data_IF_174202937410
#
_entry.id   IF_174202937410
#
_cell.length_a   1.000
_cell.length_b   1.000
_cell.length_c   1.000
_cell.angle_alpha   90.00
_cell.angle_beta   90.00
_cell.angle_gamma   90.00
#
_symmetry.space_group_name_H-M   'P 1'
#
loop_
_entity.id
_entity.type
_entity.pdbx_description
1 polymer ?
#
# COMPACT_ATOMS: atom_id res chain seq x y z
N UNK A 1 -4.21 -5.37 -66.66
CA UNK A 1 -4.07 -6.31 -65.98
C UNK A 1 -2.35 -6.06 -64.83
N UNK A 2 -1.57 -5.57 -65.42
CA UNK A 2 -0.44 -5.23 -64.70
C UNK A 2 -0.46 -4.87 -63.64
N UNK A 3 -1.29 -3.52 -63.13
CA UNK A 3 -0.88 -2.59 -62.25
C UNK A 3 -1.67 -3.27 -60.79
N UNK A 4 -2.36 -4.15 -60.87
CA UNK A 4 -3.89 -4.79 -59.58
C UNK A 4 -2.62 -5.79 -59.00
N UNK A 5 -1.67 -6.41 -59.50
CA UNK A 5 -0.99 -7.58 -59.34
C UNK A 5 0.44 -6.91 -58.16
N UNK A 6 0.85 -5.84 -58.67
CA UNK A 6 1.45 -4.78 -58.01
C UNK A 6 1.07 -4.24 -56.59
N UNK A 7 -0.15 -3.64 -56.40
CA UNK A 7 -0.71 -3.78 -55.30
C UNK A 7 -0.94 -4.40 -54.15
N UNK A 8 -1.45 -5.23 -55.04
CA UNK A 8 -1.80 -6.77 -54.11
C UNK A 8 -0.60 -7.16 -52.88
N UNK A 9 0.70 -7.19 -53.87
CA UNK A 9 2.17 -7.40 -53.52
C UNK A 9 2.40 -6.63 -52.42
N UNK A 10 2.26 -5.07 -52.23
CA UNK A 10 2.10 -4.25 -51.12
C UNK A 10 1.71 -4.76 -50.17
N UNK A 11 0.31 -4.55 -50.18
CA UNK A 11 -0.35 -4.99 -49.18
C UNK A 11 0.18 -6.37 -48.63
N UNK A 12 0.23 -7.56 -49.16
CA UNK A 12 0.88 -8.44 -48.48
C UNK A 12 2.22 -8.52 -48.14
N UNK A 13 3.15 -7.39 -48.49
CA UNK A 13 4.24 -7.49 -47.83
C UNK A 13 4.13 -6.43 -46.41
N UNK A 14 3.13 -5.56 -46.31
CA UNK A 14 2.62 -5.19 -45.12
C UNK A 14 2.65 -5.96 -43.89
N UNK A 15 1.60 -7.23 -44.50
CA UNK A 15 1.13 -8.41 -43.67
C UNK A 15 2.06 -8.56 -42.52
N UNK A 16 3.28 -8.87 -43.66
CA UNK A 16 4.80 -9.66 -42.61
C UNK A 16 5.87 -8.30 -41.88
N UNK A 17 5.02 -7.31 -41.56
CA UNK A 17 6.22 -6.46 -41.08
C UNK A 17 6.28 -7.08 -39.58
N UNK A 18 6.87 -7.48 -38.68
CA UNK A 18 7.27 -7.88 -37.64
C UNK A 18 6.79 -6.92 -36.59
N UNK A 19 5.78 -6.27 -36.16
CA UNK A 19 5.93 -5.70 -34.58
C UNK A 19 7.29 -5.63 -33.81
N UNK A 20 8.02 -5.63 -33.89
CA UNK A 20 8.89 -5.76 -32.84
C UNK A 20 7.93 -5.27 -31.49
N UNK A 21 7.61 -6.00 -30.74
CA UNK A 21 7.19 -5.52 -29.13
C UNK A 21 8.17 -5.59 -28.80
N UNK A 22 9.07 -3.89 -28.61
CA UNK A 22 10.09 -4.18 -27.13
C UNK A 22 9.35 -4.84 -25.99
N UNK A 23 9.60 -5.65 -25.67
CA UNK A 23 9.08 -5.68 -24.13
C UNK A 23 10.55 -4.86 -22.83
N UNK A 24 9.89 -3.86 -22.37
CA UNK A 24 11.04 -3.09 -21.86
C UNK A 24 11.49 -4.01 -20.45
N UNK A 25 12.72 -4.36 -20.75
CA UNK A 25 13.55 -5.08 -19.79
C UNK A 25 13.01 -3.91 -18.46
N UNK A 26 12.75 -4.61 -17.05
CA UNK A 26 13.18 -4.04 -16.10
C UNK A 26 14.60 -4.49 -15.13
N UNK A 27 15.23 -3.88 -15.73
CA UNK A 27 16.61 -3.77 -14.75
C UNK A 27 16.37 -3.22 -13.23
N UNK A 28 16.37 -4.23 -12.27
CA UNK A 28 16.62 -4.09 -10.28
C UNK A 28 17.89 -3.90 -10.44
N UNK A 29 18.00 -2.36 -10.03
CA UNK A 29 19.56 -1.95 -9.07
C UNK A 29 19.33 -2.49 -7.58
N UNK A 30 20.10 -2.34 -7.33
CA UNK A 30 20.05 -2.19 -5.85
C UNK A 30 20.63 -1.16 -5.63
N UNK A 31 19.87 0.36 -4.45
CA UNK A 31 20.26 1.88 -4.37
C UNK A 31 20.59 1.67 -3.01
N UNK A 32 19.81 0.84 -2.28
CA UNK A 32 20.38 0.94 -0.45
C UNK A 32 20.05 -0.19 0.00
N UNK A 33 20.79 -0.54 1.42
CA UNK A 33 20.47 -1.79 2.34
C UNK A 33 20.22 -1.06 3.22
N UNK A 34 19.36 -1.28 4.11
CA UNK A 34 19.35 -0.69 5.39
C UNK A 34 19.01 -2.27 6.64
N UNK A 35 20.42 -2.55 7.35
CA UNK A 35 20.30 -3.71 7.69
C UNK A 35 19.08 -3.16 9.34
N UNK A 36 17.90 -4.11 9.22
CA UNK A 36 17.06 -4.04 10.14
C UNK A 36 16.20 -5.47 10.14
N UNK A 37 15.95 -5.58 11.79
CA UNK A 37 14.64 -6.96 11.92
C UNK A 37 13.31 -6.10 11.67
N UNK A 38 12.83 -6.70 10.52
CA UNK A 38 11.27 -5.96 10.63
C UNK A 38 10.21 -7.51 10.42
N UNK A 39 9.11 -7.22 11.03
CA UNK A 39 8.12 -8.52 10.64
C UNK A 39 7.38 -8.17 9.40
N UNK A 40 7.10 -6.50 9.49
CA UNK A 40 6.24 -6.63 7.75
C UNK A 40 6.88 -4.79 7.69
N UNK A 41 6.35 -4.98 6.17
CA UNK A 41 7.15 -3.30 5.82
C UNK A 41 5.70 -2.98 5.01
N UNK A 42 5.35 -1.56 4.79
CA UNK A 42 4.59 -0.69 4.00
C UNK A 42 5.75 0.77 3.58
N UNK A 43 4.83 0.91 2.20
CA UNK A 43 5.44 2.26 1.33
C UNK A 43 4.18 3.37 1.25
N UNK A 44 4.82 4.37 1.20
CA UNK A 44 3.34 5.66 0.85
C UNK A 44 4.30 6.33 -0.50
N UNK A 45 3.29 6.98 -1.32
CA UNK A 45 3.50 7.29 -2.61
C UNK A 45 4.49 8.19 -2.63
N UNK A 46 5.38 8.89 -1.22
CA UNK A 46 6.72 9.72 -1.69
C UNK A 46 7.59 8.98 -1.15
N UNK A 47 7.81 8.22 -0.63
CA UNK A 47 8.74 6.87 -0.89
C UNK A 47 9.44 6.93 0.45
N UNK A 48 8.57 7.12 1.51
CA UNK A 48 9.11 6.65 2.99
C UNK A 48 8.97 4.91 2.92
N UNK A 49 9.42 4.73 3.87
CA UNK A 49 9.27 3.19 4.00
C UNK A 49 8.68 3.13 5.82
N UNK A 50 7.80 2.33 6.00
CA UNK A 50 7.18 1.77 7.59
C UNK A 50 7.66 0.32 7.44
N UNK A 51 8.30 0.33 8.99
CA UNK A 51 8.91 -0.88 9.09
C UNK A 51 7.96 -1.09 10.54
N UNK A 52 7.22 -2.88 10.89
CA UNK A 52 6.44 -2.72 12.13
C UNK A 52 7.63 -3.78 12.38
N UNK A 53 8.33 -3.76 13.64
CA UNK A 53 9.55 -4.65 14.44
C UNK A 53 8.77 -5.44 15.03
N UNK A 54 9.49 -6.65 15.58
CA UNK A 54 8.62 -7.62 16.60
C UNK A 54 8.42 -7.15 18.04
N UNK A 55 8.84 -6.18 18.63
CA UNK A 55 8.37 -5.44 19.68
C UNK A 55 7.39 -4.93 19.53
N UNK A 56 6.78 -4.95 18.27
CA UNK A 56 4.97 -4.18 17.77
C UNK A 56 5.41 -2.31 17.75
N UNK A 57 6.63 -2.35 17.25
CA UNK A 57 7.17 -0.97 17.02
C UNK A 57 6.82 -0.38 15.34
N UNK A 58 6.52 0.85 15.17
CA UNK A 58 6.76 1.00 14.11
C UNK A 58 7.62 2.68 13.58
N UNK A 59 8.13 2.00 12.61
CA UNK A 59 9.41 3.10 12.24
C UNK A 59 9.32 3.67 10.91
N UNK A 60 9.26 4.86 10.77
CA UNK A 60 9.19 5.25 9.06
C UNK A 60 10.70 5.74 8.72
N UNK A 61 10.87 5.54 8.11
CA UNK A 61 12.21 5.85 7.01
C UNK A 61 11.94 6.46 5.99
N UNK A 62 12.95 7.70 5.81
CA UNK A 62 12.39 8.61 4.69
C UNK A 62 13.44 7.65 2.81
N UNK A 63 12.97 8.51 2.06
CA UNK A 63 13.67 7.91 0.96
C UNK A 63 15.01 7.85 1.00
N UNK A 64 15.87 8.52 2.24
CA UNK A 64 17.05 8.49 1.85
C UNK A 64 17.70 7.50 2.89
N UNK A 65 16.01 6.46 3.74
CA UNK A 65 16.66 5.60 4.38
C UNK A 65 17.23 6.32 5.79
N UNK A 66 17.18 7.36 6.08
CA UNK A 66 16.99 7.81 7.86
C UNK A 66 15.58 7.63 8.23
N UNK A 67 15.59 6.95 9.58
CA UNK A 67 14.72 7.18 10.70
C UNK A 67 14.29 8.56 10.69
N UNK A 68 12.90 8.86 10.38
CA UNK A 68 11.99 9.88 10.95
C UNK A 68 11.04 10.14 11.63
N UNK A 69 10.76 8.87 12.50
CA UNK A 69 9.14 8.61 13.27
C UNK A 69 9.41 7.08 13.35
N UNK A 70 9.42 7.38 15.10
CA UNK A 70 8.54 5.74 16.02
C UNK A 70 7.57 6.21 16.38
N UNK A 71 6.65 5.17 16.27
CA UNK A 71 5.70 4.98 17.43
C UNK A 71 5.60 3.57 18.09
N UNK A 72 5.69 3.61 19.37
CA UNK A 72 5.39 2.55 20.40
C UNK A 72 4.35 2.71 21.02
N UNK A 73 3.33 1.68 21.32
CA UNK A 73 2.67 1.89 21.61
C UNK A 73 2.28 0.22 21.89
N UNK A 74 2.79 -0.51 23.04
CA UNK A 74 2.63 -1.88 23.12
C UNK A 74 1.90 -1.90 24.47
N UNK A 75 1.24 -1.13 24.86
CA UNK A 75 0.05 -1.58 26.04
C UNK A 75 -1.31 -1.98 24.91
N UNK A 76 -1.31 -1.61 23.88
CA UNK A 76 -2.49 -1.64 23.20
C UNK A 76 -3.33 -2.81 22.45
N UNK A 77 -2.07 -3.78 22.59
CA UNK A 77 -2.30 -5.05 21.31
C UNK A 77 -1.36 -4.69 20.30
N UNK A 78 -1.07 -6.00 19.00
CA UNK A 78 -0.17 -6.19 18.37
C UNK A 78 -0.92 -5.17 16.97
N UNK A 79 -0.24 -4.67 16.31
CA UNK A 79 0.31 -4.07 14.79
C UNK A 79 -0.10 -4.90 13.98
N UNK A 80 -1.35 -5.45 13.50
CA UNK A 80 -1.53 -6.30 12.21
C UNK A 80 -1.65 -5.37 11.17
N UNK A 81 -2.02 -4.15 10.75
CA UNK A 81 -1.42 -3.46 9.36
C UNK A 81 -1.29 -2.26 9.71
N UNK A 82 -0.27 -1.87 8.54
CA UNK A 82 -0.37 -0.44 8.55
C UNK A 82 -0.67 -0.18 6.95
N UNK A 83 -1.48 0.91 6.87
CA UNK A 83 -1.66 1.58 5.71
C UNK A 83 -1.46 3.28 5.86
N UNK A 84 -0.38 3.21 4.59
CA UNK A 84 0.21 4.66 4.53
C UNK A 84 0.18 5.23 3.28
N UNK A 85 -0.76 5.03 2.33
CA UNK A 85 -1.00 5.52 1.08
C UNK A 85 -1.70 7.08 1.46
N UNK A 86 -2.34 7.17 2.34
CA UNK A 86 -2.43 8.82 2.50
C UNK A 86 -0.95 8.81 3.39
N UNK A 87 0.11 9.41 2.90
CA UNK A 87 1.37 10.08 4.14
C UNK A 87 1.40 11.05 5.22
N UNK A 88 0.01 11.88 4.92
CA UNK A 88 -0.97 12.83 5.98
C UNK A 88 -0.94 12.06 7.10
N UNK A 89 -1.76 10.70 6.85
CA UNK A 89 -2.88 10.08 7.71
C UNK A 89 -2.72 8.40 7.65
N UNK A 90 -1.44 8.51 8.51
CA UNK A 90 -1.35 6.91 8.17
C UNK A 90 -2.49 5.84 9.28
N UNK A 91 -2.72 4.81 9.25
CA UNK A 91 -3.09 4.03 9.46
C UNK A 91 -2.64 3.48 10.11
N UNK A 92 -2.87 2.84 11.79
CA UNK A 92 -2.81 1.37 12.27
C UNK A 92 -3.69 0.93 13.01
N UNK A 93 -3.77 -0.33 12.39
CA UNK A 93 -4.74 -1.56 12.75
C UNK A 93 -4.27 -2.62 13.64
N UNK A 94 -5.01 -2.46 14.74
CA UNK A 94 -4.93 -3.80 15.66
C UNK A 94 -6.18 -4.64 15.69
N UNK A 95 -5.93 -5.41 14.84
CA UNK A 95 -7.33 -6.77 14.36
C UNK A 95 -7.59 -6.98 15.77
N UNK A 96 -6.79 -7.69 17.04
CA UNK A 96 -7.25 -8.46 17.41
C UNK A 96 -8.39 -7.60 18.70
N UNK A 97 -8.05 -6.58 18.93
CA UNK A 97 -8.68 -5.09 19.51
C UNK A 97 -9.71 -4.45 18.86
N UNK A 98 -9.96 -4.59 17.93
CA UNK A 98 -10.72 -4.00 16.57
C UNK A 98 -10.44 -2.72 16.67
N UNK A 99 -8.97 -2.04 17.26
CA UNK A 99 -8.97 -0.53 17.57
C UNK A 99 -7.89 -0.59 15.70
N UNK A 100 -8.23 1.06 15.87
CA UNK A 100 -7.86 1.78 15.22
C UNK A 100 -7.26 3.20 15.51
N UNK A 101 -6.03 3.53 14.61
CA UNK A 101 -5.03 4.46 15.44
C UNK A 101 -4.52 5.44 14.28
N UNK A 102 -4.75 6.70 13.87
CA UNK A 102 -4.82 7.34 12.85
C UNK A 102 -3.44 8.62 13.22
N UNK A 103 -2.00 8.00 12.90
CA UNK A 103 -1.32 9.20 12.90
C UNK A 103 -0.97 9.91 11.98
N UNK A 104 0.12 11.05 12.24
CA UNK A 104 0.17 12.08 11.10
C UNK A 104 1.37 11.81 11.02
N UNK A 105 2.20 12.34 9.70
CA UNK A 105 3.25 12.19 8.68
C UNK A 105 4.71 12.13 9.36
N UNK A 106 4.46 12.09 11.28
CA UNK A 106 5.57 12.27 12.35
C UNK A 106 5.47 11.24 13.14
N UNK A 107 4.45 10.38 12.85
CA UNK A 107 3.77 9.39 13.33
C UNK A 107 2.96 9.71 14.82
N UNK A 108 2.64 10.83 15.12
CA UNK A 108 2.29 11.31 16.19
C UNK A 108 0.85 10.96 16.47
N UNK A 109 0.17 10.06 17.45
CA UNK A 109 -1.21 9.51 17.17
C UNK A 109 -2.21 11.00 17.49
N UNK A 110 -3.22 11.15 16.24
CA UNK A 110 -4.08 12.30 16.11
C UNK A 110 -5.66 11.50 16.86
N UNK A 111 -6.25 10.47 16.73
CA UNK A 111 -7.23 10.02 16.47
C UNK A 111 -7.05 8.33 16.88
N UNK A 112 -8.12 8.00 17.83
CA UNK A 112 -7.87 6.37 17.49
C UNK A 112 -9.32 5.95 18.44
N UNK A 113 -10.21 5.09 17.52
CA UNK A 113 -11.55 4.51 18.00
C UNK A 113 -11.37 3.35 17.86
N UNK A 114 -12.19 2.31 18.09
CA UNK A 114 -12.79 0.89 18.12
C UNK A 114 -13.59 0.44 17.02
N UNK A 115 -13.63 -0.53 16.34
CA UNK A 115 -14.70 -0.50 15.28
C UNK A 115 -16.38 -1.78 15.85
N UNK A 116 -15.75 -2.18 17.22
CA UNK A 116 -17.14 -2.47 17.75
C UNK A 116 -17.84 -1.61 18.43
N UNK A 117 -17.36 -0.54 18.76
CA UNK A 117 -18.43 1.10 19.03
C UNK A 117 -18.78 1.33 18.09
N UNK A 118 -19.00 0.74 16.86
CA UNK A 118 -19.55 0.95 15.11
C UNK A 118 -20.18 -0.54 15.25
N UNK A 119 -20.51 -1.57 16.02
CA UNK A 119 -21.08 -2.92 15.57
C UNK A 119 -20.30 -3.63 14.92
N UNK A 120 -18.96 -3.25 14.22
CA UNK A 120 -18.19 -4.01 13.83
C UNK A 120 -17.00 -5.23 14.54
N UNK A 121 -17.45 -6.21 14.85
CA UNK A 121 -16.57 -7.37 15.41
C UNK A 121 -15.63 -8.25 14.57
N UNK A 122 -15.70 -8.21 13.47
CA UNK A 122 -14.58 -9.19 12.88
C UNK A 122 -14.36 -8.42 11.38
N UNK A 123 -13.38 -7.23 11.50
CA UNK A 123 -12.88 -6.90 10.46
C UNK A 123 -11.16 -7.54 10.70
N UNK A 124 -11.37 -8.15 9.52
CA UNK A 124 -9.62 -8.44 9.29
C UNK A 124 -8.47 -7.48 8.65
N UNK A 125 -9.21 -6.59 7.96
CA UNK A 125 -8.49 -5.43 7.04
C UNK A 125 -9.70 -4.07 7.29
N UNK A 126 -8.47 -3.83 6.98
CA UNK A 126 -9.16 -1.75 6.48
C UNK A 126 -8.28 -1.09 5.50
N UNK A 127 -8.39 -0.18 5.11
CA UNK A 127 -7.81 0.70 3.84
C UNK A 127 -8.20 2.27 3.98
N UNK A 128 -7.61 3.44 4.00
CA UNK A 128 -7.58 4.44 3.51
C UNK A 128 -8.71 4.80 2.28
N UNK A 129 -9.74 5.61 1.86
CA UNK A 129 -10.55 5.90 1.21
C UNK A 129 -9.85 7.34 0.57
N UNK A 130 -10.00 7.28 -0.49
CA UNK A 130 -9.68 8.82 -1.29
C UNK A 130 -10.07 9.96 -0.80
N UNK A 131 -11.32 10.18 -0.43
CA UNK A 131 -12.22 11.67 0.06
C UNK A 131 -11.89 10.85 1.77
N UNK A 132 -11.16 10.65 2.56
CA UNK A 132 -10.57 10.77 3.62
C UNK A 132 -11.22 9.89 4.77
N UNK A 133 -12.42 8.75 4.26
CA UNK A 133 -13.01 7.69 5.19
C UNK A 133 -12.16 6.87 5.14
N UNK A 134 -12.50 5.73 5.94
CA UNK A 134 -11.76 4.54 6.34
C UNK A 134 -12.78 3.25 5.78
N UNK A 135 -12.51 2.48 4.70
CA UNK A 135 -12.84 1.38 4.09
C UNK A 135 -12.52 0.20 5.11
N UNK A 136 -13.56 -0.60 5.73
CA UNK A 136 -13.30 -1.72 6.80
C UNK A 136 -14.25 -2.78 6.24
N UNK A 137 -13.43 -3.85 5.97
CA UNK A 137 -13.86 -5.15 5.44
C UNK A 137 -14.58 -5.87 6.88
N UNK A 138 -15.65 -6.25 6.70
CA UNK A 138 -16.52 -6.98 8.10
C UNK A 138 -16.94 -8.29 7.82
N UNK A 139 -15.92 -9.49 8.11
CA UNK A 139 -16.33 -11.00 7.84
C UNK A 139 -17.91 -11.26 7.96
N UNK A 140 -18.56 -10.95 9.06
CA UNK A 140 -19.81 -11.67 9.20
C UNK A 140 -20.75 -10.88 8.53
N UNK A 141 -20.46 -9.63 8.14
CA UNK A 141 -21.71 -8.98 7.12
C UNK A 141 -21.33 -9.21 5.94
N UNK A 142 -19.85 -9.64 5.54
CA UNK A 142 -19.35 -9.61 4.35
C UNK A 142 -19.43 -8.47 3.29
N UNK A 143 -19.71 -7.61 3.91
CA UNK A 143 -20.04 -5.77 3.08
C UNK A 143 -18.57 -5.27 3.54
N UNK A 144 -18.14 -4.15 2.49
CA UNK A 144 -17.34 -3.42 2.82
C UNK A 144 -17.98 -1.80 3.75
N UNK A 145 -17.20 -1.86 4.64
CA UNK A 145 -18.14 -0.27 4.93
C UNK A 145 -17.30 0.86 5.12
N UNK A 146 -18.07 1.83 5.01
CA UNK A 146 -17.13 3.03 4.77
C UNK A 146 -17.34 3.90 5.96
N UNK A 147 -16.29 4.42 6.94
CA UNK A 147 -16.34 4.86 8.40
C UNK A 147 -16.50 6.45 8.04
N UNK A 148 -17.16 7.62 8.25
CA UNK A 148 -17.04 8.68 8.06
C UNK A 148 -16.49 9.36 9.36
#
# INVERSE_FOLDING_TARGET
MRKGIFRLNIILAALFFPFHFFAQEIRLELLKSISVSAKSFTTDATGNVYLIRGSNELIKYNASGDSVGIFNEVRRGRITQVDATNPLRVILFLAESGQVMLLDNLLSLKNQFRLTDMGIFNAPCLANSADGDIWVYDRYSCFLVESR
#
